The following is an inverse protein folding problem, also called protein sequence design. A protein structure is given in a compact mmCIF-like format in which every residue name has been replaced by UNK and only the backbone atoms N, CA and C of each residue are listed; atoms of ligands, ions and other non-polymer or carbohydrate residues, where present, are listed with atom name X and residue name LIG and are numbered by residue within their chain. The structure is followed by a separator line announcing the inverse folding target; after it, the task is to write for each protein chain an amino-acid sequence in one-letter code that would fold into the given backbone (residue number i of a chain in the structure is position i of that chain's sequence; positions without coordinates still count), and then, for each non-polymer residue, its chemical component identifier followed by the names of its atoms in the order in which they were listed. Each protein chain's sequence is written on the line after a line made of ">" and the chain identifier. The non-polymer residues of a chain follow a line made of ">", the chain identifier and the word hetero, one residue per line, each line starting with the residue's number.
data_IF_285195054478
#
_entry.id   IF_285195054478
#
_cell.length_a   1.000
_cell.length_b   1.000
_cell.length_c   1.000
_cell.angle_alpha   90.00
_cell.angle_beta   90.00
_cell.angle_gamma   90.00
#
_symmetry.space_group_name_H-M   'P 1'
#
loop_
_entity.id
_entity.type
_entity.pdbx_description
1 polymer ?
#
# COMPACT_ATOMS: atom_id res chain seq x y z
N UNK A 1 -7.05 -6.44 -5.52
CA UNK A 1 -5.33 -6.79 -5.26
C UNK A 1 -5.51 -7.35 -3.68
N UNK A 2 -4.62 -7.96 -3.46
CA UNK A 2 -4.20 -8.84 -2.18
C UNK A 2 -2.99 -8.72 -1.47
N UNK A 3 -3.22 -9.18 -0.34
CA UNK A 3 -2.35 -9.17 0.26
C UNK A 3 -2.41 -10.57 1.14
N UNK A 4 -1.58 -11.55 1.22
CA UNK A 4 -1.66 -12.82 1.48
C UNK A 4 -0.49 -13.17 2.31
N UNK A 5 -0.73 -13.26 3.73
CA UNK A 5 0.34 -14.30 4.42
C UNK A 5 0.31 -15.32 4.67
N UNK A 6 1.27 -15.92 5.08
CA UNK A 6 1.64 -17.54 5.59
C UNK A 6 1.78 -17.43 7.22
N UNK A 7 0.86 -17.38 8.03
CA UNK A 7 1.17 -17.58 9.63
C UNK A 7 1.16 -19.07 9.61
N UNK A 8 2.63 -19.10 10.69
CA UNK A 8 3.43 -20.08 11.25
C UNK A 8 3.60 -19.91 12.76
N UNK A 9 3.11 -21.32 13.01
CA UNK A 9 3.33 -21.87 14.61
C UNK A 9 5.01 -21.35 14.76
N UNK A 10 5.56 -21.15 15.71
CA UNK A 10 6.75 -20.36 16.03
C UNK A 10 7.23 -21.93 16.66
N UNK A 11 6.30 -22.19 17.37
CA UNK A 11 7.12 -23.48 18.70
C UNK A 11 6.97 -24.80 17.65
N UNK A 12 6.59 -25.23 16.60
CA UNK A 12 6.22 -26.34 15.60
C UNK A 12 7.40 -26.09 14.66
N UNK A 13 7.70 -24.73 14.00
CA UNK A 13 8.61 -24.18 13.52
C UNK A 13 9.72 -24.59 14.34
N UNK A 14 10.23 -24.30 15.18
CA UNK A 14 11.40 -24.74 15.89
C UNK A 14 11.82 -26.30 16.38
N UNK A 15 10.74 -27.14 16.30
CA UNK A 15 10.66 -28.50 16.22
C UNK A 15 10.64 -29.13 14.99
N UNK A 16 11.09 -28.43 14.00
CA UNK A 16 11.15 -28.59 12.72
C UNK A 16 9.93 -29.07 11.51
N UNK A 17 8.59 -29.14 12.63
CA UNK A 17 7.62 -29.08 11.79
C UNK A 17 6.77 -27.98 10.99
N UNK A 18 6.73 -27.50 10.13
CA UNK A 18 6.09 -26.36 9.18
C UNK A 18 4.49 -26.26 8.99
N UNK A 19 3.91 -25.85 10.20
CA UNK A 19 2.78 -26.11 10.58
C UNK A 19 2.34 -24.33 10.29
N UNK A 20 1.44 -23.90 9.42
CA UNK A 20 0.58 -22.75 9.35
C UNK A 20 -0.49 -22.90 8.06
N UNK A 21 -0.81 -21.63 8.03
CA UNK A 21 -2.13 -21.17 6.82
C UNK A 21 -1.84 -20.25 6.09
N UNK A 22 -2.04 -19.62 5.10
CA UNK A 22 -2.44 -18.57 4.15
C UNK A 22 -3.77 -18.14 4.66
N UNK A 23 -3.80 -16.77 4.78
CA UNK A 23 -4.67 -15.52 5.20
C UNK A 23 -4.50 -14.36 4.56
N UNK A 24 -5.72 -13.94 3.72
CA UNK A 24 -5.87 -13.06 3.37
C UNK A 24 -6.68 -11.91 3.73
N UNK A 25 -5.18 -10.56 3.58
CA UNK A 25 -6.21 -9.38 4.53
C UNK A 25 -6.95 -8.80 3.51
N UNK A 26 -7.61 -7.76 4.17
CA UNK A 26 -7.82 -7.73 5.92
C UNK A 26 -8.97 -8.93 6.09
N UNK A 27 -8.56 -9.21 7.29
CA UNK A 27 -9.11 -9.98 7.98
C UNK A 27 -9.76 -9.56 9.27
N UNK A 28 -10.95 -10.13 9.62
CA UNK A 28 -11.43 -10.29 10.91
C UNK A 28 -10.65 -10.79 12.39
N UNK A 29 -10.86 -10.06 13.44
CA UNK A 29 -10.74 -11.08 14.28
C UNK A 29 -10.81 -12.84 14.74
N UNK A 30 -12.07 -12.30 14.77
CA UNK A 30 -12.58 -13.94 14.79
C UNK A 30 -11.94 -14.86 13.53
N UNK A 31 -12.04 -14.42 12.25
CA UNK A 31 -11.36 -15.48 11.02
C UNK A 31 -10.26 -15.49 11.57
N UNK A 32 -9.19 -14.50 12.36
CA UNK A 32 -7.98 -14.83 12.72
C UNK A 32 -7.35 -15.16 13.45
N UNK A 33 -8.60 -15.40 14.95
CA UNK A 33 -8.51 -16.24 16.02
C UNK A 33 -8.68 -17.69 15.54
N UNK A 34 -9.68 -18.29 14.97
CA UNK A 34 -10.06 -19.63 13.99
C UNK A 34 -8.52 -20.28 13.10
N UNK A 35 -7.94 -18.77 12.62
CA UNK A 35 -6.89 -19.61 11.88
C UNK A 35 -6.16 -20.01 12.96
N UNK A 36 -5.66 -19.21 13.85
CA UNK A 36 -4.60 -19.61 14.93
C UNK A 36 -4.81 -20.88 15.57
N UNK A 37 -6.11 -21.19 16.00
CA UNK A 37 -6.68 -22.37 16.64
C UNK A 37 -6.47 -23.57 15.85
N UNK A 38 -6.44 -22.99 14.31
CA UNK A 38 -6.02 -24.41 13.39
C UNK A 38 -4.78 -24.88 13.08
N UNK A 39 -3.61 -23.56 13.42
CA UNK A 39 -2.10 -24.03 13.03
C UNK A 39 -1.71 -24.57 14.81
N UNK A 40 -2.67 -24.41 15.49
CA UNK A 40 -2.44 -25.07 16.94
C UNK A 40 -1.88 -23.99 17.86
N UNK A 41 -2.15 -22.92 17.92
CA UNK A 41 -2.04 -21.69 19.05
C UNK A 41 -2.89 -22.07 20.05
N UNK A 42 -2.07 -22.29 21.04
CA UNK A 42 -2.43 -22.39 22.40
C UNK A 42 -2.02 -21.98 23.76
N UNK A 43 -2.08 -22.40 24.93
CA UNK A 43 -1.30 -21.95 25.82
C UNK A 43 0.15 -22.26 26.59
N UNK A 44 0.40 -23.36 25.50
CA UNK A 44 1.89 -24.46 25.83
C UNK A 44 2.53 -23.46 24.57
N UNK A 45 1.84 -23.28 23.38
CA UNK A 45 2.35 -22.52 21.69
C UNK A 45 2.12 -21.53 21.55
N UNK A 46 2.07 -20.26 22.15
CA UNK A 46 1.18 -19.04 22.35
C UNK A 46 1.92 -17.94 20.88
N UNK A 47 3.49 -18.87 20.63
CA UNK A 47 3.99 -17.85 19.45
C UNK A 47 3.67 -18.21 17.98
N UNK A 48 3.29 -17.28 17.21
CA UNK A 48 3.25 -17.00 15.89
C UNK A 48 3.95 -16.04 15.24
N UNK A 49 4.14 -16.56 13.64
CA UNK A 49 5.26 -15.42 12.59
C UNK A 49 4.87 -15.77 11.41
N UNK A 50 5.08 -14.40 10.69
CA UNK A 50 4.82 -14.47 9.08
C UNK A 50 5.99 -15.28 8.54
N UNK A 51 5.61 -16.10 7.82
CA UNK A 51 7.12 -16.85 7.42
C UNK A 51 7.12 -16.49 5.54
N UNK A 52 6.34 -16.16 5.20
CA UNK A 52 6.03 -16.01 3.35
C UNK A 52 4.68 -14.87 3.34
N UNK A 53 4.78 -14.10 2.12
CA UNK A 53 3.58 -13.64 1.88
C UNK A 53 3.80 -13.49 0.53
N UNK A 54 2.53 -13.61 -0.32
CA UNK A 54 1.90 -13.40 -1.67
C UNK A 54 1.30 -11.75 -1.43
N UNK A 55 1.96 -11.01 -2.38
CA UNK A 55 1.35 -9.91 -2.53
C UNK A 55 1.58 -9.33 -4.70
N UNK A 56 0.29 -8.78 -4.89
CA UNK A 56 0.21 -8.17 -6.03
C UNK A 56 0.49 -6.71 -6.51
N UNK A 57 1.25 -6.38 -5.59
CA UNK A 57 1.38 -4.45 -5.53
C UNK A 57 2.88 -4.92 -5.75
N UNK A 58 3.62 -3.81 -6.88
CA UNK A 58 4.87 -3.88 -7.21
C UNK A 58 5.62 -3.04 -6.13
N UNK A 59 6.80 -3.43 -5.25
CA UNK A 59 7.38 -2.85 -4.26
C UNK A 59 6.69 -2.98 -3.19
N UNK A 60 5.82 -2.77 -2.88
CA UNK A 60 5.21 -3.08 -1.41
C UNK A 60 6.03 -4.42 0.09
N UNK A 61 6.17 -5.59 -0.91
CA UNK A 61 7.27 -6.56 -0.65
C UNK A 61 8.55 -5.75 0.40
N UNK A 62 9.03 -5.17 -0.22
CA UNK A 62 10.23 -4.51 0.40
C UNK A 62 9.90 -3.71 1.76
N UNK A 63 8.26 -3.65 2.45
CA UNK A 63 8.47 -3.01 3.80
C UNK A 63 7.52 -4.01 4.67
N UNK A 64 7.47 -5.19 4.11
CA UNK A 64 6.79 -6.58 5.31
C UNK A 64 8.17 -7.13 5.15
N UNK A 65 8.09 -7.80 6.61
CA UNK A 65 8.63 -8.34 7.55
C UNK A 65 8.41 -9.61 7.89
N UNK A 66 9.14 -11.00 8.55
CA UNK A 66 8.67 -11.63 9.57
C UNK A 66 7.56 -10.67 10.67
N UNK A 67 8.12 -9.55 11.46
CA UNK A 67 7.87 -8.91 12.49
C UNK A 67 7.15 -7.76 12.12
N UNK A 68 6.61 -7.90 11.03
CA UNK A 68 5.82 -6.65 10.54
C UNK A 68 3.96 -6.50 11.74
N UNK A 69 4.15 -5.51 11.82
CA UNK A 69 2.37 -5.72 12.60
C UNK A 69 1.28 -5.82 12.10
N UNK A 70 0.95 -7.20 12.18
CA UNK A 70 0.12 -7.91 11.72
C UNK A 70 -1.41 -6.73 11.43
N UNK A 71 -1.71 -5.93 12.80
CA UNK A 71 -3.09 -4.96 12.66
C UNK A 71 -2.70 -3.93 11.53
N UNK A 72 -1.35 -3.19 11.77
CA UNK A 72 -1.07 -2.21 10.72
C UNK A 72 -0.98 -2.88 9.26
N UNK A 73 -0.71 -3.68 8.78
CA UNK A 73 -0.57 -4.35 7.44
C UNK A 73 -2.39 -4.56 7.30
N UNK A 74 -2.86 -5.22 8.39
CA UNK A 74 -4.85 -5.33 8.00
C UNK A 74 -5.36 -4.09 7.87
N UNK A 75 -4.77 -3.13 8.28
CA UNK A 75 -5.35 -1.63 8.51
C UNK A 75 -4.86 -1.32 6.81
N UNK A 76 -3.45 -1.15 6.25
CA UNK A 76 -3.19 -0.44 5.21
C UNK A 76 -4.33 -2.02 4.37
N UNK A 77 -4.07 -3.26 4.16
CA UNK A 77 -4.96 -4.17 3.24
C UNK A 77 -6.37 -3.50 3.24
N UNK A 78 -7.10 -2.81 4.15
CA UNK A 78 -8.40 -2.43 4.42
C UNK A 78 -7.95 -0.81 3.57
N UNK A 79 -7.30 -0.16 3.92
CA UNK A 79 -7.38 1.31 3.05
C UNK A 79 -6.98 0.99 1.50
N UNK A 80 -5.98 -0.09 1.01
CA UNK A 80 -5.95 -0.17 -0.28
C UNK A 80 -7.26 -0.72 -0.90
N UNK A 81 -8.01 -1.15 -0.31
CA UNK A 81 -9.52 -1.98 -0.51
C UNK A 81 -10.20 -1.02 -0.63
N UNK A 82 -10.67 -0.14 0.16
CA UNK A 82 -11.09 1.51 0.00
C UNK A 82 -10.70 2.34 -1.08
N UNK A 83 -9.71 2.75 -1.11
CA UNK A 83 -9.30 3.23 -2.63
C UNK A 83 -9.39 2.90 -4.26
N UNK A 84 -9.75 1.23 -4.02
CA UNK A 84 -10.58 1.10 -5.44
C UNK A 84 -8.72 0.80 -6.37
N UNK A 85 -9.88 0.48 -7.61
CA UNK A 85 -8.46 -0.22 -8.38
C UNK A 85 -7.29 1.25 -9.07
N UNK A 86 -8.41 2.42 -9.25
CA UNK A 86 -7.34 3.41 -9.72
C UNK A 86 -6.50 4.11 -8.75
N UNK A 87 -6.96 3.88 -7.70
CA UNK A 87 -6.12 4.48 -6.36
C UNK A 87 -4.73 3.29 -5.86
N UNK A 88 -5.77 2.13 -6.33
CA UNK A 88 -4.15 0.98 -6.08
C UNK A 88 -2.92 1.39 -6.82
N UNK A 89 -3.54 1.72 -8.51
CA UNK A 89 -3.02 1.99 -9.80
C UNK A 89 -1.72 2.96 -9.39
N UNK A 90 -2.37 3.85 -8.76
CA UNK A 90 -1.88 5.00 -8.84
C UNK A 90 -0.88 4.82 -7.35
N UNK A 91 -1.23 4.52 -6.09
CA UNK A 91 -0.63 4.14 -5.00
C UNK A 91 0.70 3.35 -5.33
N UNK A 92 1.09 2.45 -6.27
CA UNK A 92 1.54 1.20 -6.60
C UNK A 92 2.96 2.74 -7.70
N UNK A 93 2.34 3.29 -8.39
CA UNK A 93 2.98 4.37 -9.03
C UNK A 93 4.21 5.30 -8.06
N UNK A 94 3.41 5.68 -6.97
CA UNK A 94 4.23 6.34 -6.13
C UNK A 94 4.92 5.85 -5.23
N UNK A 95 4.54 4.20 -5.02
CA UNK A 95 5.61 3.65 -4.01
C UNK A 95 6.75 3.54 -4.59
N UNK A 96 6.93 2.81 -6.23
CA UNK A 96 7.85 2.90 -7.08
C UNK A 96 8.76 4.10 -7.64
N UNK A 97 7.72 5.30 -7.00
CA UNK A 97 8.96 6.64 -7.07
C UNK A 97 9.33 6.93 -5.60
N UNK A 98 9.42 6.11 -4.93
CA UNK A 98 9.90 6.42 -3.33
C UNK A 98 11.30 5.28 -3.05
N UNK A 99 12.36 6.72 -2.68
CA UNK A 99 13.53 6.59 -2.07
C UNK A 99 13.55 5.29 -1.37
N UNK A 100 14.39 4.27 -1.39
CA UNK A 100 14.45 3.10 0.21
C UNK A 100 14.74 3.76 1.54
N UNK A 101 14.93 5.07 1.58
CA UNK A 101 14.50 5.54 3.13
C UNK A 101 13.84 4.87 3.73
N UNK A 102 13.98 5.09 5.32
CA UNK A 102 13.35 4.27 6.56
C UNK A 102 11.92 4.73 6.27
N UNK A 103 11.30 3.99 5.77
CA UNK A 103 9.25 3.93 5.69
C UNK A 103 9.14 2.70 5.98
N UNK A 104 7.86 2.82 6.92
CA UNK A 104 7.73 1.88 7.35
C UNK A 104 6.12 1.76 7.22
N UNK A 105 5.29 0.65 7.11
CA UNK A 105 3.60 0.67 7.36
C UNK A 105 2.97 1.88 7.70
N UNK A 106 2.94 3.00 8.63
CA UNK A 106 2.80 3.83 8.80
C UNK A 106 2.92 5.10 7.73
N UNK A 107 3.67 4.86 6.90
CA UNK A 107 4.14 5.60 5.38
C UNK A 107 3.12 5.35 4.50
N UNK A 108 3.04 4.37 4.19
CA UNK A 108 2.23 3.39 3.60
C UNK A 108 0.75 3.74 3.74
N UNK A 109 0.52 3.70 4.90
CA UNK A 109 -0.80 4.31 5.22
C UNK A 109 -1.10 5.06 5.45
N UNK A 110 -0.76 6.22 5.38
CA UNK A 110 -0.77 7.65 5.26
C UNK A 110 -0.61 7.81 3.63
N UNK A 111 -0.13 7.51 2.60
CA UNK A 111 -0.12 7.60 1.67
C UNK A 111 -1.15 7.36 1.09
N UNK A 112 -1.56 6.18 1.14
CA UNK A 112 -3.32 5.51 1.20
C UNK A 112 -4.60 7.26 1.44
N UNK A 113 -4.01 8.18 1.73
CA UNK A 113 -5.24 9.05 2.23
C UNK A 113 -4.68 10.12 1.89
N UNK A 114 -3.29 10.47 0.99
CA UNK A 114 -2.60 11.56 0.50
C UNK A 114 -1.80 11.21 -0.89
N UNK A 115 -2.38 10.34 -1.73
CA UNK A 115 -2.70 10.16 -3.03
C UNK A 115 -2.75 11.48 -4.21
N UNK A 116 -3.33 12.01 -3.44
CA UNK A 116 -3.71 13.48 -4.21
C UNK A 116 -2.63 14.33 -4.22
N UNK A 117 -1.93 14.29 -3.20
CA UNK A 117 -0.48 15.42 -3.05
C UNK A 117 0.20 14.64 -4.52
N UNK A 118 0.25 13.51 -5.33
CA UNK A 118 1.07 12.80 -6.55
C UNK A 118 0.01 13.46 -7.63
N UNK A 119 0.73 13.78 -9.18
CA UNK A 119 0.38 13.74 -9.79
C UNK A 119 1.01 12.67 -10.82
N UNK A 120 0.08 11.88 -11.18
CA UNK A 120 0.89 10.67 -12.24
C UNK A 120 -0.12 10.50 -13.73
N UNK A 121 1.44 10.87 -14.19
CA UNK A 121 1.10 10.74 -15.81
C UNK A 121 1.43 9.18 -16.47
N UNK A 122 0.39 8.39 -16.63
CA UNK A 122 0.31 7.07 -16.89
C UNK A 122 1.43 6.58 -17.95
N UNK A 123 1.05 7.43 -18.95
CA UNK A 123 1.45 7.44 -20.61
C UNK A 123 3.24 7.81 -20.94
N UNK A 124 3.49 8.92 -19.66
CA UNK A 124 4.70 9.39 -19.73
C UNK A 124 5.74 8.40 -19.66
N UNK A 125 6.63 8.12 -19.94
CA UNK A 125 7.59 7.33 -19.57
C UNK A 125 9.52 7.64 -20.13
N UNK A 126 9.56 9.00 -20.24
CA UNK A 126 10.56 9.52 -20.59
C UNK A 126 10.61 11.03 -21.01
N UNK A 127 11.54 11.76 -20.67
CA UNK A 127 11.58 13.26 -20.90
C UNK A 127 11.20 13.80 -22.93
N UNK A 128 10.96 13.05 -23.29
CA UNK A 128 10.29 13.44 -24.96
C UNK A 128 8.62 13.31 -24.31
N UNK A 129 8.21 12.23 -24.13
CA UNK A 129 6.71 11.95 -23.46
C UNK A 129 6.61 12.98 -22.54
N UNK A 130 7.17 13.64 -21.73
CA UNK A 130 6.97 14.42 -20.51
C UNK A 130 6.75 15.92 -21.21
N UNK A 131 7.91 16.12 -22.17
CA UNK A 131 7.71 17.56 -22.76
C UNK A 131 6.77 17.53 -23.63
N UNK A 132 6.45 16.49 -24.64
CA UNK A 132 5.31 16.29 -25.81
C UNK A 132 4.32 16.37 -24.45
N UNK A 133 3.90 15.56 -23.53
CA UNK A 133 2.63 16.24 -22.49
C UNK A 133 2.25 17.15 -22.20
N UNK A 134 3.39 17.99 -21.71
CA UNK A 134 3.38 19.40 -21.54
C UNK A 134 3.22 20.32 -22.62
N UNK A 135 3.26 20.32 -23.56
CA UNK A 135 2.82 20.93 -25.12
C UNK A 135 1.94 20.58 -25.30
N UNK A 136 1.44 19.52 -25.39
CA UNK A 136 0.49 19.31 -26.49
C UNK A 136 -1.04 18.82 -25.92
N UNK A 137 -0.73 18.44 -24.56
CA UNK A 137 -2.02 17.63 -23.93
C UNK A 137 -2.13 18.60 -22.33
N UNK A 138 -1.33 19.28 -21.76
CA UNK A 138 -1.43 19.56 -20.74
C UNK A 138 -2.65 21.31 -20.68
N UNK A 139 -2.63 21.82 -21.70
CA UNK A 139 -3.70 22.55 -21.60
C UNK A 139 -2.70 24.26 -21.18
N UNK A 140 -1.75 24.34 -20.55
CA UNK A 140 -0.56 25.31 -20.37
C UNK A 140 -0.38 26.32 -21.70
N UNK A 141 -0.14 25.88 -22.37
CA UNK A 141 0.17 26.29 -23.62
C UNK A 141 -0.80 26.26 -25.23
N UNK A 142 -1.25 27.57 -25.62
CA UNK A 142 -1.78 27.78 -26.94
C UNK A 142 -1.33 27.75 -27.88
N UNK A 143 -0.95 26.08 -28.38
CA UNK A 143 -0.57 25.64 -29.51
C UNK A 143 -0.77 26.79 -30.67
N UNK A 144 -2.40 27.29 -30.79
CA UNK A 144 -2.58 27.97 -32.30
C UNK A 144 -1.86 29.36 -31.92
N UNK A 145 -1.56 29.53 -31.01
CA UNK A 145 -0.57 30.77 -30.85
C UNK A 145 1.10 30.41 -31.12
N UNK A 146 1.55 29.41 -30.99
CA UNK A 146 2.95 28.96 -31.50
C UNK A 146 2.67 28.80 -33.02
N UNK A 147 1.89 28.63 -33.79
CA UNK A 147 2.11 27.81 -35.40
C UNK A 147 3.24 27.13 -35.36
N UNK A 148 3.84 27.26 -36.42
CA UNK A 148 5.33 26.75 -36.90
C UNK A 148 5.85 26.43 -35.94
N UNK A 149 6.56 27.19 -35.15
CA UNK A 149 7.44 27.19 -33.98
C UNK A 149 7.08 25.73 -33.35
N UNK A 150 5.78 24.99 -32.87
CA UNK A 150 5.59 23.62 -32.67
C UNK A 150 6.26 22.51 -33.31
N UNK A 151 6.61 22.67 -34.23
CA UNK A 151 7.58 21.47 -35.00
C UNK A 151 9.05 21.66 -34.59
N UNK A 152 9.21 22.58 -33.99
CA UNK A 152 10.83 22.91 -33.74
C UNK A 152 10.91 22.84 -32.52
N UNK A 153 9.76 22.51 -31.55
CA UNK A 153 10.17 22.18 -29.68
C UNK A 153 11.23 21.11 -29.77
N UNK A 154 11.81 21.14 -28.64
CA UNK A 154 12.76 20.13 -28.23
C UNK A 154 12.03 19.39 -27.28
N UNK A 155 11.06 18.60 -27.06
CA UNK A 155 10.51 17.90 -26.36
C UNK A 155 11.41 17.14 -25.42
N UNK A 156 12.75 16.54 -25.45
CA UNK A 156 13.59 15.78 -24.59
C UNK A 156 14.22 16.93 -23.72
N UNK A 157 14.50 17.55 -24.25
CA UNK A 157 15.31 18.83 -23.02
C UNK A 157 14.03 19.74 -22.62
N UNK A 158 13.13 19.99 -22.60
CA UNK A 158 11.60 20.19 -22.59
C UNK A 158 11.27 19.38 -21.20
N UNK A 159 11.49 18.24 -21.42
CA UNK A 159 10.69 17.01 -20.54
C UNK A 159 11.81 17.03 -19.55
N UNK A 160 13.36 16.78 -19.94
CA UNK A 160 14.44 17.23 -19.24
C UNK A 160 14.17 18.12 -17.73
N UNK A 161 14.23 19.37 -18.46
CA UNK A 161 13.84 20.41 -17.90
C UNK A 161 13.02 20.40 -16.65
N UNK A 162 12.01 19.77 -17.19
CA UNK A 162 10.51 19.88 -16.16
C UNK A 162 10.84 18.65 -15.29
N UNK A 163 11.47 17.65 -15.85
CA UNK A 163 11.13 16.63 -14.31
C UNK A 163 12.52 17.11 -13.59
N UNK A 164 13.66 17.71 -13.71
CA UNK A 164 14.70 18.18 -12.92
C UNK A 164 13.82 19.19 -12.02
N UNK A 165 12.98 20.04 -12.29
CA UNK A 165 12.19 21.09 -11.96
C UNK A 165 10.95 20.45 -10.61
N UNK A 166 10.70 19.34 -11.07
CA UNK A 166 9.52 19.01 -10.53
C UNK A 166 10.00 17.51 -9.45
N UNK A 167 11.43 17.44 -9.64
CA UNK A 167 11.87 16.24 -9.02
C UNK A 167 11.02 15.19 -9.08
N UNK A 168 10.23 15.27 -10.48
CA UNK A 168 9.54 13.90 -10.86
C UNK A 168 10.54 12.74 -10.95
N UNK A 169 9.73 11.12 -11.01
CA UNK A 169 10.56 10.01 -11.01
C UNK A 169 9.77 9.02 -12.14
N UNK A 170 10.45 8.55 -13.13
CA UNK A 170 9.80 7.36 -14.18
C UNK A 170 9.50 6.16 -13.22
N UNK A 171 8.39 5.52 -13.50
CA UNK A 171 8.14 4.55 -12.82
C UNK A 171 7.72 3.61 -13.68
N UNK A 172 7.19 2.46 -13.54
CA UNK A 172 6.71 1.75 -14.60
C UNK A 172 4.93 1.63 -14.91
N UNK A 173 4.46 2.58 -14.48
CA UNK A 173 3.14 3.08 -14.68
C UNK A 173 3.15 4.04 -15.21
N UNK A 174 4.02 5.30 -15.30
CA UNK A 174 4.04 6.74 -15.55
C UNK A 174 4.92 7.53 -14.87
N UNK A 175 5.20 8.81 -15.03
CA UNK A 175 5.35 9.94 -14.16
C UNK A 175 4.97 10.22 -13.16
N UNK A 176 5.81 10.40 -12.23
CA UNK A 176 5.40 10.32 -10.72
C UNK A 176 5.80 11.75 -10.32
N UNK A 177 5.36 13.05 -9.55
CA UNK A 177 5.83 14.10 -9.40
C UNK A 177 4.97 14.75 -8.11
N UNK A 178 5.34 15.39 -7.29
CA UNK A 178 4.37 15.81 -6.01
C UNK A 178 4.04 16.88 -6.85
N UNK A 179 2.80 17.21 -6.39
CA UNK A 179 1.98 18.80 -6.93
C UNK A 179 1.77 19.98 -5.86
N UNK A 180 2.78 19.83 -4.99
CA UNK A 180 2.31 20.57 -3.79
C UNK A 180 1.22 20.43 -2.72
N UNK A 181 0.53 20.14 -3.13
CA UNK A 181 -0.36 19.61 -1.83
C UNK A 181 0.19 19.36 -0.26
N UNK A 182 -0.89 19.60 0.48
CA UNK A 182 -0.29 19.66 1.68
C UNK A 182 -0.70 17.83 2.61
N UNK A 183 0.54 17.42 2.92
CA UNK A 183 0.18 16.07 3.27
C UNK A 183 -0.34 16.13 5.01
N UNK A 184 -0.82 15.07 4.79
CA UNK A 184 -2.12 14.75 6.43
C UNK A 184 -1.66 13.59 6.74
N UNK A 185 -0.88 13.98 7.78
CA UNK A 185 -1.25 12.63 8.62
C UNK A 185 -2.29 12.19 9.54
N UNK A 186 -2.60 11.01 8.93
CA UNK A 186 -3.55 10.60 9.75
C UNK A 186 -3.35 9.56 10.48
N UNK A 187 -1.90 8.71 10.46
CA UNK A 187 -1.68 7.15 11.58
C UNK A 187 -0.56 8.00 11.85
N UNK A 188 0.25 7.82 13.23
CA UNK A 188 1.46 7.86 13.79
C UNK A 188 1.73 6.49 14.45
N UNK A 189 1.41 5.40 13.86
CA UNK A 189 1.88 4.46 14.59
C UNK A 189 1.29 3.78 16.00
N UNK A 190 0.18 4.47 15.87
CA UNK A 190 -0.54 4.23 17.71
C UNK A 190 -1.33 3.11 16.67
N UNK A 191 -1.39 2.10 17.84
CA UNK A 191 -2.59 0.77 17.60
C UNK A 191 -3.93 1.38 18.08
N UNK A 192 -4.23 3.13 18.55
CA UNK A 192 -5.75 3.40 19.01
C UNK A 192 -6.36 4.03 17.82
N UNK A 193 -5.30 4.43 17.25
CA UNK A 193 -6.00 4.92 15.83
C UNK A 193 -6.50 3.90 14.51
N UNK A 194 -6.09 2.53 14.72
CA UNK A 194 -6.24 1.44 13.88
C UNK A 194 -7.82 1.23 13.59
N UNK A 195 -8.35 1.79 12.98
CA UNK A 195 -10.19 0.82 13.27
C UNK A 195 -9.96 -0.40 13.64
N UNK A 196 -11.50 -0.63 14.75
CA UNK A 196 -11.44 -1.69 15.69
C UNK A 196 -12.03 -2.39 14.51
N UNK A 197 -12.37 -2.77 13.56
CA UNK A 197 -12.16 -3.82 12.23
C UNK A 197 -11.28 -4.23 11.95
N UNK A 198 -9.91 -3.60 12.05
CA UNK A 198 -8.77 -4.39 11.44
C UNK A 198 -7.92 -4.61 12.69
N UNK A 199 -8.35 -4.64 14.26
CA UNK A 199 -7.55 -4.60 15.09
C UNK A 199 -7.88 -6.50 15.12
N UNK A 200 -6.84 -7.25 15.45
CA UNK A 200 -7.68 -9.07 15.79
C UNK A 200 -6.20 -9.40 16.64
N UNK A 201 -5.46 -8.81 17.75
CA UNK A 201 -4.56 -9.28 18.64
C UNK A 201 -5.79 -9.30 19.89
N UNK A 202 -6.84 -8.96 20.18
CA UNK A 202 -7.69 -9.28 21.09
C UNK A 202 -8.88 -10.57 21.00
N UNK A 203 -8.50 -11.34 19.92
CA UNK A 203 -9.10 -12.55 19.17
C UNK A 203 -9.57 -13.45 20.84
N UNK A 204 -8.58 -13.92 21.46
CA UNK A 204 -8.66 -14.38 22.54
C UNK A 204 -10.35 -13.93 23.45
N UNK A 205 -10.16 -13.12 23.66
CA UNK A 205 -10.98 -12.33 24.54
C UNK A 205 -12.59 -12.54 23.60
N UNK A 206 -12.75 -12.51 22.69
CA UNK A 206 -13.72 -12.59 21.30
C UNK A 206 -14.18 -13.78 20.97
N UNK A 207 -13.63 -14.69 20.74
CA UNK A 207 -13.39 -15.95 21.29
C UNK A 207 -14.54 -16.64 22.16
N UNK A 208 -13.85 -16.22 23.68
CA UNK A 208 -14.33 -16.53 25.20
C UNK A 208 -15.57 -15.76 25.07
N UNK A 209 -16.14 -15.13 24.79
CA UNK A 209 -17.41 -14.16 24.75
C UNK A 209 -18.34 -15.24 24.22
N UNK A 210 -19.77 -15.45 24.79
CA UNK A 210 -20.58 -16.38 24.63
C UNK A 210 -21.43 -15.65 23.36
N UNK A 211 -21.95 -16.36 22.31
CA UNK A 211 -22.61 -16.03 21.85
C UNK A 211 -24.42 -15.20 22.45
N UNK A 212 -24.17 -14.17 22.14
CA UNK A 212 -25.58 -13.89 22.85
C UNK A 212 -26.44 -14.45 22.15
N UNK A 213 -27.70 -15.75 22.53
CA UNK A 213 -28.38 -16.01 21.97
C UNK A 213 -29.50 -15.00 22.05
N UNK A 214 -30.15 -14.30 21.00
CA UNK A 214 -31.07 -13.30 20.49
C UNK A 214 -32.25 -13.84 20.58
N UNK A 215 -32.74 -14.07 21.99
CA UNK A 215 -34.37 -13.97 21.97
C UNK A 215 -34.91 -13.62 21.15
N UNK A 216 -35.54 -13.92 19.90
CA UNK A 216 -36.97 -13.69 19.21
C UNK A 216 -37.85 -13.44 19.96
N UNK A 217 -38.44 -12.78 20.26
CA UNK A 217 -39.83 -12.81 20.86
C UNK A 217 -41.49 -12.19 19.42
#
# INVERSE_FOLDING_TARGET
>A
MMINIYLTNLGKYNEGELVGEWMSLPVSIEAFGHALQRIGINKEDEEWFITDHDINISGLSRYLGEYTNLEEMNYLAGRLKEIGSNGQKKFEAVLESWSEEEKGIPELINLTYNLDCYTVLEHVKNDYDLGWYWVRESGIYELSKLGALVDYIDYEKLGSNISINDAGVYSDIGYVSCNGDVWDEKYAGNRKQIPKEYRVFDWEDKLKKPKEKGYER
#
